data_IF_381315140460
#
_entry.id   IF_381315140460
#
_cell.length_a   1.000
_cell.length_b   1.000
_cell.length_c   1.000
_cell.angle_alpha   90.00
_cell.angle_beta   90.00
_cell.angle_gamma   90.00
#
_symmetry.space_group_name_H-M   'P 1'
#
loop_
_entity.id
_entity.type
_entity.pdbx_description
1 polymer ?
#
# COMPACT_ATOMS: atom_id res chain seq x y z
N UNK A 1 -18.50 23.79 13.44
CA UNK A 1 -19.07 22.75 13.10
C UNK A 1 -19.84 22.46 14.49
N UNK A 2 -20.97 22.10 13.87
CA UNK A 2 -22.10 21.36 14.91
C UNK A 2 -21.49 20.09 15.54
N UNK A 3 -21.71 20.36 17.03
CA UNK A 3 -21.17 19.09 17.87
C UNK A 3 -22.33 18.01 17.81
N UNK A 4 -22.14 16.81 16.72
CA UNK A 4 -22.77 15.96 16.66
C UNK A 4 -23.67 15.03 17.87
N UNK A 5 -22.73 14.95 18.76
CA UNK A 5 -23.64 14.47 19.54
C UNK A 5 -24.67 15.07 20.20
N UNK A 6 -24.37 16.45 20.66
CA UNK A 6 -25.38 17.43 20.94
C UNK A 6 -26.23 18.01 19.78
N UNK A 7 -26.86 18.07 18.71
CA UNK A 7 -27.74 17.48 18.01
C UNK A 7 -28.79 16.29 18.23
N UNK A 8 -27.77 15.11 18.27
CA UNK A 8 -28.31 13.80 18.54
C UNK A 8 -29.10 13.82 19.75
N UNK A 9 -28.63 14.37 20.87
CA UNK A 9 -28.50 14.59 22.17
C UNK A 9 -30.30 15.65 22.10
N UNK A 10 -30.17 16.43 21.73
CA UNK A 10 -31.54 17.75 20.89
C UNK A 10 -32.26 16.58 20.62
N UNK A 11 -32.36 16.09 19.55
CA UNK A 11 -33.24 15.63 18.62
C UNK A 11 -34.17 14.79 19.26
N UNK A 12 -33.47 13.53 20.08
CA UNK A 12 -34.15 12.50 20.73
C UNK A 12 -34.74 13.05 21.96
N UNK A 13 -34.40 14.27 22.79
CA UNK A 13 -34.87 15.11 23.53
C UNK A 13 -36.56 15.67 23.00
N UNK A 14 -36.44 16.22 22.08
CA UNK A 14 -37.43 17.11 21.30
C UNK A 14 -38.43 15.71 21.16
N UNK A 15 -38.14 14.95 20.53
CA UNK A 15 -38.86 13.70 20.42
C UNK A 15 -39.52 12.95 21.89
N UNK A 16 -38.76 13.10 22.49
CA UNK A 16 -39.24 12.08 24.21
C UNK A 16 -40.39 13.39 24.01
N UNK A 17 -40.18 14.87 24.36
CA UNK A 17 -40.81 15.79 24.85
C UNK A 17 -42.10 15.85 24.33
N UNK A 18 -42.00 15.80 22.84
CA UNK A 18 -42.83 15.88 21.77
C UNK A 18 -43.83 14.58 21.67
N UNK A 19 -43.55 13.24 22.39
CA UNK A 19 -44.05 12.31 22.44
C UNK A 19 -45.02 12.26 23.68
N UNK A 20 -44.71 12.71 24.76
CA UNK A 20 -45.37 13.36 26.11
C UNK A 20 -46.78 14.23 25.63
N UNK A 21 -46.39 15.11 24.76
CA UNK A 21 -47.73 15.84 24.16
C UNK A 21 -48.41 16.04 23.29
N UNK A 22 -48.08 14.34 22.55
CA UNK A 22 -49.08 14.04 21.30
C UNK A 22 -50.52 13.64 21.83
N UNK A 23 -51.20 14.26 20.77
CA UNK A 23 -52.56 13.51 20.85
C UNK A 23 -52.84 12.27 20.59
N UNK A 24 -51.82 11.58 19.71
CA UNK A 24 -52.09 10.38 19.22
C UNK A 24 -51.01 9.67 19.30
N UNK A 25 -50.90 8.36 20.00
CA UNK A 25 -50.10 7.44 19.88
C UNK A 25 -48.64 7.60 21.19
N UNK A 26 -49.27 8.72 22.04
CA UNK A 26 -48.76 9.28 23.04
C UNK A 26 -47.53 8.59 23.46
N UNK A 27 -47.59 7.18 24.02
CA UNK A 27 -46.81 6.27 25.05
C UNK A 27 -46.02 5.58 23.84
N UNK A 28 -46.10 5.88 22.52
CA UNK A 28 -45.18 4.56 21.73
C UNK A 28 -44.26 5.88 21.64
N UNK A 29 -44.78 7.14 20.80
CA UNK A 29 -43.60 8.20 20.76
C UNK A 29 -42.92 8.20 21.71
N UNK A 30 -42.81 8.98 22.76
CA UNK A 30 -42.61 8.81 24.19
C UNK A 30 -41.55 7.78 24.72
N UNK A 31 -41.84 6.15 24.89
CA UNK A 31 -41.53 5.30 24.69
C UNK A 31 -39.95 5.16 23.99
N UNK A 32 -40.42 5.62 21.86
CA UNK A 32 -39.18 5.54 21.28
C UNK A 32 -38.87 6.83 21.52
N UNK A 33 -38.66 8.09 22.28
CA UNK A 33 -37.99 9.11 22.51
C UNK A 33 -37.42 8.71 23.80
N UNK A 34 -37.75 7.90 24.82
CA UNK A 34 -36.90 7.88 25.74
C UNK A 34 -35.76 6.89 25.91
N UNK A 35 -36.16 5.49 24.73
CA UNK A 35 -34.79 4.92 23.89
C UNK A 35 -33.85 5.56 23.36
N UNK A 36 -34.27 6.51 22.66
CA UNK A 36 -33.22 7.15 21.62
C UNK A 36 -32.37 8.26 22.34
N UNK A 37 -33.32 9.03 23.32
CA UNK A 37 -32.20 10.01 24.70
C UNK A 37 -31.65 8.91 25.32
N UNK A 38 -31.96 7.94 26.01
CA UNK A 38 -30.64 6.35 26.74
C UNK A 38 -29.72 5.94 25.39
N UNK A 39 -29.83 6.01 24.72
CA UNK A 39 -28.86 5.39 23.48
C UNK A 39 -27.89 6.66 23.41
N UNK A 40 -28.34 7.82 23.15
CA UNK A 40 -27.24 8.56 22.48
C UNK A 40 -26.56 9.15 24.04
N UNK A 41 -27.51 8.94 25.01
CA UNK A 41 -26.54 9.95 25.89
C UNK A 41 -25.50 8.93 26.03
N UNK A 42 -25.94 7.23 26.20
CA UNK A 42 -24.95 5.98 26.28
C UNK A 42 -23.97 6.31 25.84
N UNK A 43 -24.26 6.40 24.30
CA UNK A 43 -22.97 6.33 23.38
C UNK A 43 -22.27 7.59 23.26
N UNK A 44 -22.61 8.66 23.87
CA UNK A 44 -21.48 10.33 23.95
C UNK A 44 -20.92 9.77 25.31
N UNK A 45 -21.60 9.06 26.32
CA UNK A 45 -20.47 8.96 27.62
C UNK A 45 -19.58 7.88 27.14
N UNK A 46 -19.78 6.52 26.30
CA UNK A 46 -19.03 5.76 25.31
C UNK A 46 -17.68 6.17 25.09
N UNK A 47 -17.70 7.22 23.93
CA UNK A 47 -16.98 7.90 23.61
C UNK A 47 -16.42 8.62 24.71
N UNK A 48 -16.79 9.82 25.38
CA UNK A 48 -16.30 10.41 26.62
C UNK A 48 -15.23 9.23 27.19
N UNK A 49 -15.30 8.08 27.54
CA UNK A 49 -15.10 6.92 28.73
C UNK A 49 -14.03 6.50 28.28
N UNK A 50 -13.87 6.28 26.59
CA UNK A 50 -12.57 5.86 26.23
C UNK A 50 -11.29 6.79 26.12
N UNK A 51 -11.69 8.21 26.27
CA UNK A 51 -10.51 8.70 26.48
C UNK A 51 -10.29 9.73 27.80
N UNK A 52 -11.18 9.51 28.37
CA UNK A 52 -11.30 10.30 29.88
C UNK A 52 -12.07 9.34 31.10
N UNK A 53 -10.92 9.17 31.91
CA UNK A 53 -11.62 8.92 33.37
C UNK A 53 -12.41 9.47 34.35
N UNK A 54 -13.91 8.60 34.25
CA UNK A 54 -15.06 9.14 35.03
C UNK A 54 -14.88 7.67 36.00
N UNK A 55 -15.17 8.78 37.13
CA UNK A 55 -15.11 8.12 38.62
C UNK A 55 -16.21 7.37 38.62
N UNK A 56 -16.26 6.20 38.88
CA UNK A 56 -17.45 4.87 39.28
C UNK A 56 -17.49 4.00 38.48
N UNK A 57 -17.24 4.26 37.37
CA UNK A 57 -17.32 3.41 35.44
C UNK A 57 -15.63 2.67 35.83
N UNK A 58 -15.46 1.71 35.63
CA UNK A 58 -14.42 0.74 35.56
C UNK A 58 -14.69 0.20 33.92
N UNK A 59 -12.81 0.44 33.09
CA UNK A 59 -12.94 0.26 32.00
C UNK A 59 -12.68 2.17 31.33
N UNK A 60 -12.52 3.02 32.40
CA UNK A 60 -12.73 4.26 31.87
C UNK A 60 -11.43 4.70 31.78
N UNK A 61 -11.10 5.91 30.01
CA UNK A 61 -9.84 6.23 29.87
C UNK A 61 -8.91 5.05 29.19
N UNK A 62 -9.44 4.13 28.37
CA UNK A 62 -8.81 2.84 28.07
C UNK A 62 -8.23 3.08 27.01
N UNK A 63 -7.95 4.04 26.12
CA UNK A 63 -7.08 4.51 24.90
C UNK A 63 -6.07 5.08 25.63
N UNK A 64 -6.15 6.04 26.87
CA UNK A 64 -4.46 6.52 27.15
C UNK A 64 -4.02 5.57 28.16
N UNK A 65 -4.31 4.40 28.94
CA UNK A 65 -4.31 3.63 29.59
C UNK A 65 -3.37 2.09 28.86
N UNK A 66 -4.16 2.28 27.72
CA UNK A 66 -3.35 1.04 26.45
C UNK A 66 -2.78 1.87 25.53
N UNK A 67 -2.32 3.42 25.45
CA UNK A 67 -1.73 3.92 24.21
C UNK A 67 -0.73 2.98 23.98
N UNK A 68 0.27 2.66 24.48
CA UNK A 68 1.38 2.11 23.88
C UNK A 68 1.69 1.02 23.19
N UNK A 69 0.18 -0.28 23.89
CA UNK A 69 -0.48 -1.20 23.15
C UNK A 69 -0.74 -1.10 21.93
N UNK A 70 -1.88 0.20 21.58
CA UNK A 70 -2.64 0.84 20.65
C UNK A 70 -1.46 1.17 19.66
N UNK A 71 -0.34 1.65 19.92
CA UNK A 71 0.81 2.20 19.02
C UNK A 71 1.39 0.94 18.69
N UNK A 72 1.38 -0.03 18.99
CA UNK A 72 2.27 -1.29 18.81
C UNK A 72 1.46 -2.24 17.97
N UNK A 73 0.53 -1.81 18.12
CA UNK A 73 -0.82 -2.76 17.21
C UNK A 73 -0.80 -2.09 15.80
N UNK A 74 -0.85 -0.48 15.85
CA UNK A 74 -1.11 -0.04 14.34
C UNK A 74 0.79 -0.60 13.83
N UNK A 75 1.74 -0.45 14.23
CA UNK A 75 2.93 -0.60 13.67
C UNK A 75 2.49 -1.98 13.44
N UNK A 76 2.05 -3.24 13.70
CA UNK A 76 2.40 -4.25 13.53
C UNK A 76 1.48 -4.52 12.05
N UNK A 77 -0.14 -3.95 12.27
CA UNK A 77 -0.74 -3.76 11.16
C UNK A 77 -0.18 -3.09 9.96
N UNK A 78 0.33 -2.07 10.04
CA UNK A 78 0.92 -1.42 8.64
C UNK A 78 2.32 -2.67 8.23
N UNK A 79 3.28 -2.62 9.51
CA UNK A 79 4.22 -3.56 8.88
C UNK A 79 3.93 -5.13 8.09
N UNK A 80 3.46 -5.71 9.17
CA UNK A 80 2.89 -7.28 8.38
C UNK A 80 1.85 -7.36 7.74
N UNK A 81 1.39 -6.39 7.24
CA UNK A 81 -0.11 -6.53 6.86
C UNK A 81 -0.33 -5.51 5.26
N UNK A 82 0.82 -4.44 5.18
CA UNK A 82 0.50 -3.54 4.30
C UNK A 82 2.05 -4.01 3.76
N UNK A 83 2.99 -3.73 4.42
CA UNK A 83 4.16 -3.87 3.44
C UNK A 83 5.10 -5.38 4.28
N UNK A 84 4.65 -5.89 3.78
CA UNK A 84 5.43 -7.52 3.72
C UNK A 84 5.98 -8.04 2.38
N UNK A 85 6.70 -8.40 2.43
CA UNK A 85 8.12 -8.72 1.56
C UNK A 85 7.45 -9.20 0.56
N UNK A 86 6.23 -9.89 0.36
CA UNK A 86 5.31 -10.06 -0.87
C UNK A 86 5.23 -9.27 -1.77
N UNK A 87 4.20 -8.39 -1.12
CA UNK A 87 3.73 -7.13 -1.40
C UNK A 87 4.35 -6.48 -1.88
N UNK A 88 5.96 -6.25 -1.49
CA UNK A 88 6.88 -5.31 -1.99
C UNK A 88 7.71 -5.76 -2.94
N UNK A 89 7.90 -7.36 -3.03
CA UNK A 89 8.75 -7.74 -4.47
C UNK A 89 7.47 -7.61 -5.37
N UNK A 90 6.41 -8.16 -5.22
CA UNK A 90 5.37 -8.11 -6.38
C UNK A 90 5.22 -5.96 -7.12
N UNK A 91 5.06 -5.31 -5.93
CA UNK A 91 5.27 -3.96 -6.28
C UNK A 91 6.52 -3.66 -7.53
N UNK A 92 7.63 -3.84 -7.04
CA UNK A 92 8.77 -3.64 -8.14
C UNK A 92 8.94 -4.81 -8.98
N UNK A 93 8.53 -6.07 -9.09
CA UNK A 93 8.53 -6.64 -10.20
C UNK A 93 7.45 -6.41 -11.17
N UNK A 94 6.33 -5.77 -10.73
CA UNK A 94 5.26 -4.69 -11.84
C UNK A 94 5.63 -3.94 -12.48
N UNK A 95 6.87 -2.89 -11.93
CA UNK A 95 7.69 -1.96 -11.98
C UNK A 95 8.59 -2.29 -13.20
N UNK A 96 9.64 -3.43 -12.97
CA UNK A 96 9.92 -3.73 -14.12
C UNK A 96 10.00 -4.86 -15.27
N UNK A 97 8.82 -5.06 -15.62
CA UNK A 97 8.17 -5.49 -16.50
C UNK A 97 8.72 -4.43 -17.70
N UNK A 98 8.09 -2.96 -17.71
CA UNK A 98 8.07 -1.77 -18.08
C UNK A 98 9.53 -1.21 -19.00
N UNK A 99 10.36 -1.77 -17.87
CA UNK A 99 12.13 -1.27 -18.23
C UNK A 99 12.91 -2.47 -19.07
N UNK A 100 12.33 -3.95 -18.99
CA UNK A 100 12.98 -4.45 -20.20
C UNK A 100 11.93 -4.50 -21.83
N UNK A 101 10.74 -3.95 -21.71
CA UNK A 101 10.38 -3.84 -22.47
C UNK A 101 11.06 -3.00 -23.53
N UNK A 102 11.55 -1.58 -22.84
CA UNK A 102 11.91 -0.34 -23.30
C UNK A 102 13.34 -0.52 -24.02
N UNK A 103 14.24 -1.49 -22.86
CA UNK A 103 15.40 -1.83 -23.73
C UNK A 103 15.45 -3.06 -24.95
N UNK A 104 14.43 -3.54 -25.66
CA UNK A 104 14.33 -4.54 -26.31
C UNK A 104 14.06 -3.37 -27.59
N UNK A 105 13.07 -2.19 -27.38
CA UNK A 105 12.71 -1.68 -28.68
C UNK A 105 14.05 -0.43 -28.66
N UNK A 106 14.69 -0.11 -27.89
CA UNK A 106 15.87 1.00 -27.89
C UNK A 106 17.34 -0.01 -28.53
N UNK A 107 17.01 -1.31 -28.53
CA UNK A 107 18.78 -1.75 -29.40
C UNK A 107 17.99 -1.93 -30.72
N UNK A 108 18.70 -1.72 -31.87
CA UNK A 108 18.96 -2.11 -33.39
C UNK A 108 19.66 -3.60 -33.62
N UNK A 109 18.76 -4.43 -33.33
CA UNK A 109 19.63 -5.29 -33.47
C UNK A 109 20.07 -5.72 -34.72
N UNK A 110 19.68 -5.28 -36.14
CA UNK A 110 19.90 -5.51 -37.44
C UNK A 110 21.36 -4.52 -37.40
N UNK A 111 21.93 -3.41 -36.53
CA UNK A 111 23.16 -3.03 -36.60
C UNK A 111 24.03 -3.77 -35.50
N UNK A 112 23.76 -4.59 -34.93
CA UNK A 112 24.38 -5.92 -33.96
C UNK A 112 24.98 -6.44 -34.97
N UNK A 113 24.35 -7.14 -35.62
CA UNK A 113 24.26 -8.49 -37.20
C UNK A 113 24.83 -8.21 -37.72
N UNK A 114 25.12 -6.57 -38.22
CA UNK A 114 26.10 -5.96 -38.77
C UNK A 114 27.75 -6.04 -38.51
N UNK A 115 27.53 -5.78 -37.45
CA UNK A 115 28.71 -5.55 -36.57
C UNK A 115 29.45 -6.98 -36.44
N UNK A 116 28.48 -7.50 -36.02
CA UNK A 116 29.10 -9.38 -35.60
C UNK A 116 29.40 -9.89 -36.78
N UNK A 117 28.79 -10.02 -38.11
CA UNK A 117 29.14 -10.50 -39.48
C UNK A 117 30.55 -9.58 -40.23
N UNK A 118 31.05 -8.65 -39.63
CA UNK A 118 32.10 -7.18 -39.38
C UNK A 118 33.30 -7.65 -39.19
N UNK A 119 32.79 -8.35 -37.85
CA UNK A 119 34.10 -8.80 -37.31
C UNK A 119 34.35 -10.29 -37.74
N UNK A 120 33.56 -11.21 -37.73
CA UNK A 120 33.80 -12.65 -38.08
C UNK A 120 34.85 -12.39 -39.04
N UNK A 121 34.53 -11.50 -40.19
CA UNK A 121 35.07 -11.45 -41.67
C UNK A 121 36.52 -11.04 -41.44
N UNK A 122 36.55 -10.09 -40.38
CA UNK A 122 37.79 -9.42 -40.27
C UNK A 122 39.01 -10.48 -39.17
N UNK A 123 37.93 -11.17 -38.46
CA UNK A 123 38.83 -12.57 -37.68
C UNK A 123 39.72 -13.94 -38.46
N UNK A 124 40.47 -14.58 -38.19
CA UNK A 124 40.89 -15.87 -38.68
C UNK A 124 39.49 -16.82 -39.34
N UNK A 125 38.65 -16.30 -38.64
CA UNK A 125 37.80 -17.64 -39.64
C UNK A 125 36.81 -16.47 -40.43
N UNK A 126 37.23 -15.39 -40.69
CA UNK A 126 36.81 -14.60 -42.08
C UNK A 126 37.72 -15.19 -43.63
N UNK A 127 38.66 -15.95 -43.45
CA UNK A 127 39.64 -16.39 -44.55
C UNK A 127 38.98 -17.95 -44.88
N UNK A 128 38.64 -18.37 -44.07
CA UNK A 128 37.48 -19.79 -44.58
C UNK A 128 36.23 -19.58 -44.95
N UNK A 129 35.73 -18.01 -44.08
CA UNK A 129 33.91 -17.53 -44.66
C UNK A 129 34.05 -17.45 -46.14
N UNK A 130 35.01 -16.48 -46.44
CA UNK A 130 35.32 -16.22 -47.70
C UNK A 130 35.32 -17.26 -48.67
N UNK A 131 35.69 -18.25 -48.51
CA UNK A 131 35.94 -19.53 -49.45
C UNK A 131 34.34 -20.18 -49.66
N UNK A 132 33.23 -19.80 -48.32
CA UNK A 132 31.71 -20.43 -48.48
C UNK A 132 30.99 -19.78 -49.33
N UNK A 133 31.71 -18.01 -49.90
CA UNK A 133 30.29 -17.02 -50.11
C UNK A 133 30.52 -15.85 -48.87
N UNK A 134 31.19 -15.59 -48.03
CA UNK A 134 31.65 -14.74 -47.54
C UNK A 134 30.21 -14.07 -46.33
N UNK A 135 30.20 -12.75 -46.01
CA UNK A 135 29.42 -12.32 -45.62
C UNK A 135 27.97 -12.34 -45.67
N UNK A 136 27.30 -13.17 -47.05
CA UNK A 136 25.71 -13.38 -47.65
C UNK A 136 26.31 -14.67 -47.50
N UNK A 137 26.91 -15.67 -46.33
CA UNK A 137 26.36 -17.09 -46.11
C UNK A 137 26.01 -16.78 -44.42
N UNK A 138 25.59 -15.80 -43.81
CA UNK A 138 25.44 -15.90 -42.92
C UNK A 138 24.00 -15.10 -43.10
N UNK A 139 23.52 -14.64 -43.53
CA UNK A 139 22.45 -13.91 -43.56
C UNK A 139 21.56 -14.77 -43.41
N UNK A 140 21.37 -16.00 -43.29
CA UNK A 140 20.40 -16.90 -43.34
C UNK A 140 20.30 -16.60 -41.67
N UNK A 141 21.22 -16.49 -40.84
CA UNK A 141 21.18 -16.95 -39.92
C UNK A 141 21.02 -15.34 -38.82
N UNK A 142 20.67 -14.42 -39.62
CA UNK A 142 19.99 -13.33 -39.24
C UNK A 142 19.62 -13.16 -38.04
N UNK A 143 17.85 -13.83 -38.82
CA UNK A 143 16.43 -14.17 -37.95
C UNK A 143 17.25 -14.75 -36.54
N UNK A 144 17.70 -16.24 -36.33
CA UNK A 144 17.76 -17.09 -35.07
C UNK A 144 18.35 -16.30 -34.19
N UNK A 145 20.03 -15.47 -35.00
CA UNK A 145 21.05 -14.94 -33.65
C UNK A 145 20.19 -13.54 -33.33
N UNK A 146 19.65 -12.89 -33.86
CA UNK A 146 18.48 -11.46 -33.31
C UNK A 146 17.84 -12.15 -32.52
N UNK A 147 16.58 -13.51 -32.79
CA UNK A 147 16.13 -13.62 -31.50
C UNK A 147 16.61 -14.51 -30.34
N UNK A 148 18.26 -14.93 -30.49
CA UNK A 148 19.09 -15.44 -29.28
C UNK A 148 19.27 -14.44 -28.35
N UNK A 149 20.16 -13.06 -29.38
CA UNK A 149 20.60 -12.28 -28.63
C UNK A 149 19.43 -11.23 -27.76
N UNK A 150 18.22 -11.13 -28.47
CA UNK A 150 16.76 -10.54 -27.69
C UNK A 150 16.61 -11.48 -26.30
N UNK A 151 16.94 -13.06 -26.02
CA UNK A 151 16.37 -13.47 -25.21
C UNK A 151 17.28 -13.20 -24.30
N UNK A 152 19.07 -13.76 -24.83
CA UNK A 152 19.94 -13.01 -23.29
C UNK A 152 19.94 -11.79 -23.21
N UNK A 153 19.66 -10.46 -23.73
CA UNK A 153 19.25 -9.48 -23.32
C UNK A 153 18.40 -9.47 -21.98
N UNK A 154 17.17 -9.77 -23.14
CA UNK A 154 15.76 -9.79 -22.01
C UNK A 154 16.51 -10.24 -20.76
N UNK A 155 16.85 -11.62 -20.46
CA UNK A 155 17.27 -12.44 -19.71
C UNK A 155 18.49 -11.90 -18.76
N UNK A 156 19.40 -10.95 -19.41
CA UNK A 156 20.45 -10.49 -18.32
C UNK A 156 19.66 -8.71 -17.81
N UNK A 157 18.41 -8.44 -18.78
CA UNK A 157 17.79 -7.40 -18.24
C UNK A 157 17.17 -7.73 -16.75
N UNK A 158 16.13 -8.96 -16.63
CA UNK A 158 15.57 -9.35 -16.04
C UNK A 158 16.73 -10.04 -14.32
N UNK A 159 17.55 -10.52 -14.88
CA UNK A 159 19.06 -10.42 -13.42
C UNK A 159 19.31 -9.60 -13.16
N UNK A 160 19.33 -8.56 -14.00
CA UNK A 160 20.24 -6.94 -13.61
C UNK A 160 19.18 -6.33 -12.71
N UNK A 161 17.72 -6.57 -13.36
CA UNK A 161 16.64 -5.81 -12.73
C UNK A 161 15.97 -6.31 -11.67
N UNK A 162 16.56 -7.12 -10.70
CA UNK A 162 15.69 -7.73 -9.53
C UNK A 162 15.53 -8.77 -9.32
N UNK A 163 15.70 -9.98 -9.76
CA UNK A 163 15.27 -11.07 -9.53
C UNK A 163 15.77 -11.89 -8.30
N UNK A 164 17.25 -11.24 -8.28
CA UNK A 164 18.09 -11.92 -7.18
C UNK A 164 18.33 -10.89 -6.59
N UNK A 165 18.64 -9.35 -7.00
CA UNK A 165 19.10 -8.25 -6.49
C UNK A 165 18.22 -7.54 -5.06
N UNK A 166 16.82 -8.08 -5.17
CA UNK A 166 15.55 -7.31 -4.44
C UNK A 166 15.58 -8.41 -3.16
N UNK A 167 16.17 -8.83 -2.55
CA UNK A 167 16.07 -9.15 -1.26
C UNK A 167 16.41 -8.08 -0.26
N UNK A 168 17.89 -7.58 -0.84
CA UNK A 168 18.67 -6.26 0.11
C UNK A 168 17.75 -5.45 0.37
N UNK A 169 17.25 -5.02 -0.96
CA UNK A 169 16.87 -3.52 -1.49
C UNK A 169 15.11 -3.76 -0.81
N UNK A 170 14.68 -4.61 -0.89
CA UNK A 170 13.32 -4.91 -0.26
C UNK A 170 13.55 -4.55 1.40
N UNK A 171 14.93 -5.83 2.04
CA UNK A 171 14.53 -5.24 3.47
C UNK A 171 15.11 -4.03 4.14
N UNK A 172 16.01 -3.50 3.28
CA UNK A 172 16.62 -2.11 3.64
C UNK A 172 15.33 -0.84 3.46
N UNK A 173 14.09 -1.29 2.67
CA UNK A 173 13.33 -0.87 2.45
C UNK A 173 12.25 -0.69 3.61
N UNK A 174 12.03 -2.18 3.88
CA UNK A 174 10.98 -2.44 4.97
C UNK A 174 11.54 -1.70 5.89
N UNK A 175 13.00 -1.92 6.18
CA UNK A 175 13.69 -1.17 7.59
C UNK A 175 13.61 0.68 7.61
N UNK A 176 13.55 1.06 6.73
CA UNK A 176 13.41 2.29 6.54
C UNK A 176 11.61 2.94 6.88
N UNK A 177 10.83 1.84 6.12
CA UNK A 177 9.38 2.41 6.59
C UNK A 177 9.13 2.35 7.80
N UNK A 178 9.76 0.94 8.91
CA UNK A 178 9.18 0.71 10.04
C UNK A 178 10.05 2.01 10.60
N UNK A 179 11.12 2.67 9.79
CA UNK A 179 11.69 3.74 11.05
C UNK A 179 10.59 4.81 10.91
N UNK A 180 10.09 5.18 9.55
CA UNK A 180 9.18 6.06 9.74
C UNK A 180 8.27 6.07 10.49
N UNK A 181 7.50 4.71 9.98
CA UNK A 181 6.23 4.73 11.20
C UNK A 181 6.55 4.46 12.52
N UNK A 182 7.63 4.64 13.35
CA UNK A 182 8.32 4.77 14.41
C UNK A 182 7.68 5.83 15.17
N UNK A 183 8.71 6.35 14.15
CA UNK A 183 8.93 8.37 14.47
C UNK A 183 7.35 8.98 14.76
N UNK A 184 6.65 8.20 13.45
CA UNK A 184 5.45 8.87 13.46
C UNK A 184 4.18 8.50 14.35
N UNK A 185 4.40 6.63 14.68
CA UNK A 185 3.45 6.61 16.17
C UNK A 185 4.39 7.60 17.23
N UNK A 186 5.23 7.82 17.40
CA UNK A 186 5.78 8.51 18.48
C UNK A 186 5.53 10.18 19.02
N UNK A 187 5.32 10.65 17.67
CA UNK A 187 4.52 11.62 17.52
C UNK A 187 3.00 11.64 17.85
N UNK A 188 2.65 11.06 18.08
CA UNK A 188 1.26 10.28 18.24
C UNK A 188 0.76 10.36 19.12
N UNK A 189 -0.31 11.71 20.09
CA UNK A 189 -0.87 11.74 21.30
C UNK A 189 -2.25 11.29 21.45
N UNK A 190 -2.37 10.40 22.63
CA UNK A 190 -4.04 10.29 22.73
C UNK A 190 -4.73 11.21 22.37
N UNK A 191 -4.46 12.65 22.12
CA UNK A 191 -5.82 14.04 21.75
C UNK A 191 -5.83 13.39 20.62
N UNK A 192 -4.62 13.66 19.74
CA UNK A 192 -4.78 13.16 18.30
C UNK A 192 -5.41 11.94 18.07
N UNK A 193 -5.50 11.00 18.45
CA UNK A 193 -6.21 10.03 18.34
C UNK A 193 -7.90 10.19 18.62
N UNK A 194 -7.88 11.14 19.46
CA UNK A 194 -9.15 11.25 19.81
C UNK A 194 -10.30 12.43 18.99
N UNK A 195 -9.14 13.27 18.22
CA UNK A 195 -9.75 14.40 16.85
C UNK A 195 -9.77 13.19 15.84
N UNK A 196 -9.39 12.47 15.50
CA UNK A 196 -9.39 11.90 14.26
C UNK A 196 -10.74 10.21 14.54
N UNK A 197 -10.92 10.04 16.03
CA UNK A 197 -12.08 8.89 16.13
C UNK A 197 -13.46 10.25 16.41
N UNK A 198 -12.97 11.29 16.55
CA UNK A 198 -14.31 12.55 16.81
C UNK A 198 -15.20 13.06 15.34
N UNK A 199 -13.82 13.36 14.29
CA UNK A 199 -14.37 13.38 13.24
C UNK A 199 -14.80 12.58 12.36
N UNK A 200 -14.88 11.27 12.82
CA UNK A 200 -15.84 10.32 11.88
C UNK A 200 -17.27 10.53 12.14
#
# INVERSE_FOLDING_TARGET
>A
MINKSLLTNLLAFLICVGGYFSPAHSDLIFMTGMFALSGSITNWLAIHMLFERVPLLYGSGVIPNRFEEFKAAIKSLIIEQFFTREHIEKFFSDGTGQTAEKITDTVDFDRVFSGLTDAIAASELGSMLSMVGGKKALEPLREPVTEKLKDIVTELVAEKSGAAGNTGVTSTLISKVEHIVDNRLEELTPEHVKEIVQDM
#
